data_IF_550251220402
#
_entry.id   IF_550251220402
#
_cell.length_a   1.000
_cell.length_b   1.000
_cell.length_c   1.000
_cell.angle_alpha   90.00
_cell.angle_beta   90.00
_cell.angle_gamma   90.00
#
_symmetry.space_group_name_H-M   'P 1'
#
loop_
_entity.id
_entity.type
_entity.pdbx_description
1 polymer ?
#
# COMPACT_ATOMS: atom_id res chain seq x y z
N UNK A 1 13.45 -11.02 38.13
CA UNK A 1 13.25 -11.23 37.28
C UNK A 1 13.52 -9.54 36.43
N UNK A 2 14.54 -8.94 36.09
CA UNK A 2 14.81 -7.83 35.29
C UNK A 2 13.99 -7.62 34.45
N UNK A 3 12.73 -6.75 34.27
CA UNK A 3 12.67 -6.00 33.32
C UNK A 3 13.45 -5.33 32.23
N UNK A 4 13.76 -5.73 31.81
CA UNK A 4 14.78 -5.41 30.27
C UNK A 4 13.56 -4.19 30.09
N UNK A 5 14.27 -3.26 30.11
CA UNK A 5 13.18 -1.72 29.25
C UNK A 5 13.60 -2.31 28.24
N UNK A 6 12.93 -2.62 26.91
CA UNK A 6 12.99 -2.67 25.85
C UNK A 6 13.69 -1.11 25.41
N UNK A 7 15.00 -0.72 24.61
CA UNK A 7 15.04 0.31 24.05
C UNK A 7 14.08 0.84 23.18
N UNK A 8 13.03 1.94 23.40
CA UNK A 8 12.59 2.17 22.13
C UNK A 8 12.94 2.38 21.28
N UNK A 9 12.87 1.00 20.13
CA UNK A 9 13.13 1.23 18.92
C UNK A 9 12.32 2.07 17.98
N UNK A 10 13.70 3.67 17.72
CA UNK A 10 13.18 4.95 17.16
C UNK A 10 12.47 4.15 15.46
N UNK A 11 11.05 3.96 15.18
CA UNK A 11 10.80 3.78 14.34
C UNK A 11 10.45 4.85 13.25
N UNK A 12 11.03 4.59 12.09
CA UNK A 12 11.09 5.81 10.94
C UNK A 12 10.84 5.82 9.20
N UNK A 13 9.16 6.16 9.18
CA UNK A 13 8.68 5.35 7.57
C UNK A 13 9.92 6.18 6.66
N UNK A 14 10.10 7.28 7.41
CA UNK A 14 11.09 8.05 5.90
C UNK A 14 12.15 7.82 5.75
N UNK A 15 13.30 6.90 7.02
CA UNK A 15 13.87 6.44 6.86
C UNK A 15 13.84 4.74 6.34
N UNK A 16 13.06 4.26 6.21
CA UNK A 16 12.26 2.40 6.38
C UNK A 16 12.99 1.91 6.99
N UNK A 17 12.97 2.52 8.72
CA UNK A 17 13.58 2.14 9.66
C UNK A 17 11.80 1.63 10.60
N UNK A 18 11.42 0.29 10.18
CA UNK A 18 10.47 -0.49 10.76
C UNK A 18 10.86 -1.71 11.68
N UNK A 19 9.93 -2.09 12.69
CA UNK A 19 10.10 -2.93 13.47
C UNK A 19 10.47 -4.58 12.74
N UNK A 20 11.06 -5.29 13.28
CA UNK A 20 11.02 -6.40 12.48
C UNK A 20 10.28 -7.42 12.64
N UNK A 21 8.88 -7.34 12.82
CA UNK A 21 8.02 -8.26 12.36
C UNK A 21 7.65 -7.75 10.78
N UNK A 22 7.96 -6.20 11.03
CA UNK A 22 7.60 -5.66 9.19
C UNK A 22 8.59 -6.18 8.34
N UNK A 23 10.11 -6.71 8.30
CA UNK A 23 10.72 -7.43 7.37
C UNK A 23 10.72 -8.45 7.49
N UNK A 24 10.14 -9.54 7.52
CA UNK A 24 9.68 -10.71 7.64
C UNK A 24 9.48 -10.92 6.06
N UNK A 25 9.85 -11.94 5.19
CA UNK A 25 9.50 -12.02 3.68
C UNK A 25 8.00 -12.44 3.58
N UNK A 26 7.75 -12.89 4.37
CA UNK A 26 6.20 -13.30 4.43
C UNK A 26 5.06 -12.37 5.02
N UNK A 27 5.89 -11.02 5.06
CA UNK A 27 5.11 -9.89 5.32
C UNK A 27 5.10 -8.77 4.18
N UNK A 28 4.17 -8.72 3.81
CA UNK A 28 3.69 -7.83 2.50
C UNK A 28 3.15 -6.93 2.58
N UNK A 29 3.51 -5.15 2.08
CA UNK A 29 2.57 -4.62 1.83
C UNK A 29 0.75 -4.70 1.28
N UNK A 30 0.11 -3.85 1.51
CA UNK A 30 -0.62 -3.95 0.53
C UNK A 30 -1.71 -2.12 0.21
N UNK A 31 -2.21 -2.34 -1.15
CA UNK A 31 -2.70 -1.52 -1.35
C UNK A 31 -4.02 -0.98 -1.07
N UNK A 32 -4.09 0.45 -0.89
CA UNK A 32 -5.50 0.55 -0.52
C UNK A 32 -6.72 -0.40 -1.62
N UNK A 33 -6.79 -0.41 -2.24
CA UNK A 33 -7.20 -1.25 -3.45
C UNK A 33 -7.23 -2.51 -2.99
N UNK A 34 -6.08 -3.17 -3.00
CA UNK A 34 -6.00 -5.00 -2.62
C UNK A 34 -7.00 -5.07 -0.82
N UNK A 35 -6.43 -3.48 -0.05
CA UNK A 35 -7.31 -3.82 1.24
C UNK A 35 -9.03 -4.05 0.49
N UNK A 36 -9.49 -3.05 -0.07
CA UNK A 36 -10.90 -3.04 -0.06
C UNK A 36 -11.22 -4.13 -1.06
N UNK A 37 -10.71 -4.95 -2.04
CA UNK A 37 -11.24 -6.13 -2.76
C UNK A 37 -11.62 -6.86 -1.50
N UNK A 38 -10.03 -7.61 -0.44
CA UNK A 38 -9.79 -8.17 0.51
C UNK A 38 -11.39 -8.41 1.55
N UNK A 39 -11.58 -7.07 1.74
CA UNK A 39 -12.66 -6.55 2.67
C UNK A 39 -14.14 -6.87 1.55
N UNK A 40 -14.15 -6.08 0.60
CA UNK A 40 -15.38 -6.82 -0.21
C UNK A 40 -15.68 -8.57 -0.11
N UNK A 41 -14.76 -9.36 -0.39
CA UNK A 41 -14.63 -10.78 -0.31
C UNK A 41 -15.11 -11.23 0.71
N UNK A 42 -14.51 -10.56 2.16
CA UNK A 42 -14.79 -10.92 3.59
C UNK A 42 -16.22 -10.91 3.50
N UNK A 43 -16.82 -9.59 3.42
CA UNK A 43 -18.28 -9.20 3.36
C UNK A 43 -19.06 -9.97 2.56
N UNK A 44 -18.96 -10.47 1.25
CA UNK A 44 -19.77 -11.28 0.42
C UNK A 44 -19.57 -12.74 1.55
N UNK A 45 -18.65 -13.42 1.90
CA UNK A 45 -18.62 -14.44 2.62
C UNK A 45 -19.88 -14.64 4.04
N UNK A 46 -19.48 -13.18 4.71
CA UNK A 46 -20.29 -13.19 5.47
C UNK A 46 -21.86 -13.26 5.23
N UNK A 47 -22.17 -12.49 4.03
CA UNK A 47 -23.50 -12.49 3.62
C UNK A 47 -24.05 -13.80 2.68
N UNK A 48 -23.22 -14.31 2.44
CA UNK A 48 -23.53 -16.16 2.04
C UNK A 48 -23.45 -17.14 3.24
N UNK A 49 -23.14 -16.94 4.65
CA UNK A 49 -23.36 -17.63 5.85
C UNK A 49 -24.80 -17.42 5.79
N UNK A 50 -25.51 -18.68 7.12
CA UNK A 50 -27.11 -19.38 6.96
C UNK A 50 -27.53 -18.14 8.31
N UNK A 51 -26.18 -17.99 9.26
CA UNK A 51 -26.21 -16.89 10.51
C UNK A 51 -25.34 -15.71 9.80
N UNK A 52 -25.54 -14.61 9.46
CA UNK A 52 -25.08 -13.05 9.19
C UNK A 52 -24.45 -12.56 10.41
N UNK A 53 -23.19 -12.73 10.18
CA UNK A 53 -22.47 -11.69 11.71
C UNK A 53 -22.28 -10.91 11.36
N UNK A 54 -22.19 -9.66 12.99
CA UNK A 54 -22.43 -8.24 12.40
C UNK A 54 -20.34 -8.00 12.47
N UNK A 55 -20.55 -7.17 11.72
CA UNK A 55 -18.92 -7.05 11.24
C UNK A 55 -18.47 -5.60 12.08
N UNK A 56 -17.16 -6.24 12.53
CA UNK A 56 -16.44 -4.91 13.78
C UNK A 56 -16.59 -3.28 13.28
N UNK A 57 -16.45 -2.44 14.08
CA UNK A 57 -16.84 -1.28 13.83
C UNK A 57 -15.15 -0.69 12.50
N UNK A 58 -14.65 -1.40 13.51
CA UNK A 58 -13.18 -1.41 12.35
C UNK A 58 -13.42 -1.67 11.24
N UNK A 59 -13.93 -2.66 10.88
CA UNK A 59 -14.15 -3.33 9.59
C UNK A 59 -15.04 -2.39 8.77
N UNK A 60 -15.90 -1.82 9.17
CA UNK A 60 -16.98 -1.14 8.76
C UNK A 60 -16.34 0.24 7.89
N UNK A 61 -15.71 0.98 8.64
CA UNK A 61 -14.64 1.78 8.98
C UNK A 61 -13.54 2.03 8.06
N UNK A 62 -12.55 1.16 8.01
CA UNK A 62 -12.05 0.28 7.02
C UNK A 62 -12.25 0.61 5.53
N UNK A 63 -13.25 -0.25 5.33
CA UNK A 63 -13.97 -0.47 4.46
C UNK A 63 -14.08 0.02 4.04
N UNK A 64 -15.36 1.53 4.32
CA UNK A 64 -15.76 2.58 3.83
C UNK A 64 -14.50 3.99 3.29
N UNK A 65 -12.92 3.41 4.01
CA UNK A 65 -12.07 4.24 3.71
C UNK A 65 -11.44 3.04 2.47
N UNK A 66 -11.03 2.31 2.45
CA UNK A 66 -10.44 1.65 1.36
C UNK A 66 -11.33 2.00 0.00
N UNK A 67 -12.88 2.06 -0.14
CA UNK A 67 -13.78 2.12 -0.73
C UNK A 67 -13.69 3.04 -1.48
N UNK A 68 -13.98 4.43 -0.27
CA UNK A 68 -13.64 5.97 -0.97
C UNK A 68 -12.09 5.96 -1.45
N UNK A 69 -10.70 5.76 -1.62
CA UNK A 69 -9.57 6.27 -1.81
C UNK A 69 -8.82 4.89 -2.51
N UNK A 70 -9.98 3.91 -2.63
CA UNK A 70 -9.45 2.74 -3.85
C UNK A 70 -8.73 3.64 -4.91
N UNK A 71 -8.20 3.19 -5.97
CA UNK A 71 -7.78 3.99 -6.62
C UNK A 71 -7.76 3.09 -8.03
N UNK A 72 -8.14 2.15 -7.62
CA UNK A 72 -7.79 0.59 -8.63
C UNK A 72 -9.03 -0.27 -8.18
N UNK A 73 -10.18 -0.57 -8.94
CA UNK A 73 -11.36 -1.23 -8.80
C UNK A 73 -11.07 -2.68 -9.25
N UNK A 74 -10.30 -2.89 -10.34
CA UNK A 74 -9.86 -4.02 -11.24
C UNK A 74 -9.02 -4.83 -10.99
N UNK A 75 -8.89 -5.98 -10.16
CA UNK A 75 -7.70 -6.82 -9.30
C UNK A 75 -6.71 -7.24 -10.95
N UNK A 76 -7.18 -7.18 -12.05
CA UNK A 76 -6.46 -7.25 -13.25
C UNK A 76 -5.47 -5.81 -13.48
N UNK A 77 -5.74 -4.89 -13.36
CA UNK A 77 -5.65 -3.55 -12.78
C UNK A 77 -4.57 -2.93 -11.59
N UNK A 78 -4.81 -3.87 -10.79
CA UNK A 78 -3.96 -3.71 -9.32
C UNK A 78 -2.83 -4.47 -9.72
N UNK A 79 -2.58 -5.57 -10.22
CA UNK A 79 -2.10 -6.85 -11.02
C UNK A 79 -0.83 -6.42 -11.78
N UNK A 80 -1.12 -5.24 -12.83
CA UNK A 80 -0.63 -4.84 -13.53
C UNK A 80 0.55 -3.62 -12.88
N UNK A 81 -0.64 -2.20 -11.57
CA UNK A 81 0.10 -1.45 -11.70
C UNK A 81 1.07 -2.17 -10.00
N UNK A 82 0.93 -3.61 -9.91
CA UNK A 82 2.19 -4.17 -8.68
C UNK A 82 3.14 -4.58 -9.72
N UNK A 83 2.78 -4.89 -10.83
CA UNK A 83 4.20 -5.60 -12.04
C UNK A 83 4.99 -4.19 -12.14
N UNK A 84 4.36 -2.19 -12.63
CA UNK A 84 5.20 -1.44 -12.45
C UNK A 84 6.24 -1.59 -11.80
N UNK A 85 6.32 -1.92 -10.89
CA UNK A 85 7.41 -1.37 -9.74
C UNK A 85 8.68 -2.84 -9.67
N UNK A 86 8.45 -3.79 -10.28
CA UNK A 86 8.73 -5.12 -10.30
C UNK A 86 9.94 -5.35 -10.68
N UNK A 87 10.28 -4.00 -11.69
CA UNK A 87 11.95 -4.23 -12.03
C UNK A 87 13.00 -3.17 -11.73
N UNK A 88 12.30 -3.03 -10.03
CA UNK A 88 12.84 -2.12 -9.14
C UNK A 88 13.58 -2.03 -7.90
N UNK A 89 14.45 -1.97 -7.16
CA UNK A 89 14.47 -2.36 -6.00
C UNK A 89 14.24 -1.31 -5.06
N UNK A 90 12.73 -1.59 -5.09
CA UNK A 90 11.97 -0.49 -4.20
C UNK A 90 11.55 -1.36 -2.97
N UNK A 91 11.37 -0.62 -1.57
CA UNK A 91 11.38 -1.17 -0.35
C UNK A 91 9.32 -1.10 -0.73
N UNK A 92 8.54 -2.14 0.23
CA UNK A 92 7.42 -2.63 -0.02
C UNK A 92 6.21 -1.41 0.30
N UNK A 93 6.75 -1.23 1.36
CA UNK A 93 6.41 0.69 1.89
C UNK A 93 6.09 1.38 0.91
N UNK A 94 7.67 1.89 0.03
CA UNK A 94 7.41 3.13 -0.91
C UNK A 94 6.30 2.28 -2.55
N UNK A 95 6.51 1.29 -2.52
CA UNK A 95 5.65 0.26 -3.88
C UNK A 95 4.00 0.60 -3.14
N UNK A 96 3.83 0.55 -2.03
CA UNK A 96 2.41 0.81 -1.59
C UNK A 96 2.23 2.28 -1.35
N UNK A 97 3.25 3.11 -0.67
CA UNK A 97 2.70 4.56 -1.32
C UNK A 97 2.64 4.89 -2.25
N UNK A 98 3.62 4.59 -3.44
CA UNK A 98 3.60 5.11 -5.07
C UNK A 98 2.17 5.09 -5.44
N UNK A 99 1.64 3.43 -5.03
CA UNK A 99 0.49 2.99 -5.68
C UNK A 99 -0.94 3.93 -5.25
N UNK A 100 -0.91 4.25 -3.89
CA UNK A 100 -1.72 4.94 -2.72
C UNK A 100 -2.10 6.25 -3.12
N UNK A 101 -0.71 6.90 -3.15
CA UNK A 101 -0.72 8.50 -3.00
C UNK A 101 -1.28 8.64 -4.93
N UNK A 102 -0.51 8.46 -5.75
CA UNK A 102 -0.34 8.69 -7.27
C UNK A 102 0.05 9.96 -7.58
N UNK A 103 1.21 10.51 -6.96
CA UNK A 103 1.89 11.61 -7.33
C UNK A 103 1.89 11.68 -8.85
N UNK A 104 2.04 13.16 -9.26
CA UNK A 104 2.23 13.73 -10.82
C UNK A 104 3.69 13.79 -11.29
N UNK A 105 4.79 14.00 -9.91
CA UNK A 105 5.79 14.30 -10.99
C UNK A 105 6.92 13.78 -9.72
N UNK A 106 7.84 13.28 -10.57
CA UNK A 106 8.96 12.66 -9.28
C UNK A 106 9.75 13.70 -7.70
N UNK A 107 9.56 15.05 -8.47
CA UNK A 107 9.63 15.97 -7.13
C UNK A 107 8.57 15.56 -5.97
N UNK A 108 6.88 15.71 -6.68
CA UNK A 108 6.29 15.31 -5.71
C UNK A 108 6.06 14.18 -4.87
N UNK A 109 6.39 12.78 -5.30
CA UNK A 109 7.12 11.59 -5.04
C UNK A 109 8.00 11.51 -4.39
N UNK A 110 9.05 12.52 -4.63
CA UNK A 110 10.36 12.63 -3.27
C UNK A 110 10.14 13.12 -1.99
N UNK A 111 9.11 13.98 -2.12
CA UNK A 111 8.76 15.39 -1.33
C UNK A 111 7.65 14.82 -0.55
N UNK A 112 6.95 13.59 -1.09
CA UNK A 112 5.89 12.93 -0.01
C UNK A 112 6.41 11.37 0.42
N UNK A 113 7.84 10.70 -0.06
CA UNK A 113 8.23 9.62 -0.32
C UNK A 113 9.90 9.56 0.01
N UNK A 114 10.08 10.54 1.22
CA UNK A 114 11.62 10.67 0.79
C UNK A 114 12.52 10.41 0.90
N UNK A 115 12.55 8.28 1.17
CA UNK A 115 13.14 7.64 0.82
C UNK A 115 13.56 7.10 -0.41
N UNK A 116 12.84 7.60 -1.18
CA UNK A 116 12.90 7.56 -3.01
C UNK A 116 14.67 8.45 -3.33
N UNK A 117 14.59 9.48 -2.52
CA UNK A 117 15.61 10.80 -2.87
C UNK A 117 16.91 10.32 -3.36
N UNK A 118 17.37 9.20 -3.18
CA UNK A 118 18.53 8.37 -3.33
C UNK A 118 18.63 7.41 -3.99
N UNK A 119 17.67 7.07 -4.52
CA UNK A 119 17.34 5.27 -4.76
C UNK A 119 17.00 5.45 -6.30
N UNK A 120 16.37 6.01 -6.82
CA UNK A 120 15.99 5.86 -8.19
C UNK A 120 15.75 7.62 -8.63
N UNK A 121 16.12 7.98 -9.59
CA UNK A 121 16.47 8.57 -10.73
C UNK A 121 14.98 9.69 -11.27
N UNK A 122 15.13 11.02 -11.20
CA UNK A 122 13.99 11.33 -11.64
C UNK A 122 12.89 10.95 -12.63
N UNK A 123 14.25 10.54 -14.09
CA UNK A 123 13.42 10.39 -15.53
C UNK A 123 12.68 9.43 -15.43
N UNK A 124 13.70 8.39 -14.56
CA UNK A 124 12.84 6.89 -14.19
C UNK A 124 11.82 7.29 -13.84
N UNK A 125 11.84 7.81 -12.40
CA UNK A 125 10.58 7.87 -11.37
C UNK A 125 9.33 8.63 -12.40
N UNK A 126 9.34 9.58 -13.25
CA UNK A 126 8.26 10.10 -13.87
C UNK A 126 7.87 9.01 -14.80
N UNK A 127 8.91 8.51 -15.42
CA UNK A 127 8.49 7.21 -16.39
C UNK A 127 7.34 6.22 -15.60
N UNK A 128 8.03 5.58 -14.42
CA UNK A 128 6.93 4.97 -13.68
C UNK A 128 5.66 5.44 -13.15
N UNK A 129 5.65 6.68 -13.16
CA UNK A 129 4.46 7.73 -12.70
C UNK A 129 3.54 7.75 -13.82
N UNK A 130 3.68 8.28 -15.21
CA UNK A 130 3.20 8.29 -16.43
C UNK A 130 2.42 6.83 -16.83
N UNK A 131 3.31 5.76 -16.48
CA UNK A 131 2.49 4.40 -16.67
C UNK A 131 1.37 4.40 -15.44
N UNK A 132 1.62 4.41 -14.05
CA UNK A 132 0.79 4.72 -13.10
C UNK A 132 -0.69 5.60 -13.64
N UNK A 133 -0.59 6.81 -13.71
CA UNK A 133 -1.76 7.92 -14.03
C UNK A 133 -2.73 7.14 -15.70
N UNK A 134 -1.38 6.42 -16.19
CA UNK A 134 -2.16 5.55 -17.41
C UNK A 134 -3.04 4.50 -16.83
N UNK A 135 -2.68 3.93 -16.02
CA UNK A 135 -3.61 2.70 -15.58
C UNK A 135 -4.81 3.16 -14.66
N UNK A 136 -4.65 4.27 -14.09
CA UNK A 136 -5.42 4.82 -13.27
C UNK A 136 -6.57 5.55 -14.30
N UNK A 137 -6.03 6.02 -15.03
CA UNK A 137 -7.31 6.86 -16.22
C UNK A 137 -8.23 5.97 -17.09
N UNK A 138 -7.97 4.44 -16.71
CA UNK A 138 -8.89 3.44 -17.87
C UNK A 138 -10.20 2.84 -16.83
N UNK A 139 -10.37 3.14 -15.83
CA UNK A 139 -11.13 2.74 -15.18
C UNK A 139 -12.37 3.56 -14.80
#
# INVERSE_FOLDING_TARGET
>A
MTTQKDEAFEEDAVDLKFPKEFEDPHCDSLLISEVFLLLEHRRQQNDQKDEIEDMSEVFVKTMKYASRFSRYKNRETIRAVRNIFGARELHKFEVAQLGNLCPDSAEEAKALIPSLENKVEDDDLEGVLKELQAKKSFQ
#
